data_IF_156389695348
#
_entry.id   IF_156389695348
#
_cell.length_a   1.000
_cell.length_b   1.000
_cell.length_c   1.000
_cell.angle_alpha   90.00
_cell.angle_beta   90.00
_cell.angle_gamma   90.00
#
_symmetry.space_group_name_H-M   'P 1'
#
loop_
_entity.id
_entity.type
_entity.pdbx_description
1 polymer ?
#
# COMPACT_ATOMS: atom_id res chain seq x y z
N UNK A 1 3.06 -10.51 -37.27
CA UNK A 1 2.44 -9.51 -37.18
C UNK A 1 1.99 -9.11 -35.38
N UNK A 2 2.39 -8.59 -34.87
CA UNK A 2 1.69 -8.17 -33.58
C UNK A 2 0.79 -7.36 -32.97
N UNK A 3 -0.24 -7.60 -32.99
CA UNK A 3 -1.17 -6.71 -32.92
C UNK A 3 -0.93 -5.40 -31.45
N UNK A 4 -0.67 -4.45 -31.59
CA UNK A 4 -0.26 -3.36 -30.78
C UNK A 4 -1.47 -2.72 -30.35
N UNK A 5 -2.51 -3.14 -30.46
CA UNK A 5 -3.46 -1.85 -29.93
C UNK A 5 -4.07 -2.09 -28.25
N UNK A 6 -3.45 -2.08 -27.08
CA UNK A 6 -3.73 -1.92 -26.15
C UNK A 6 -4.22 -0.46 -25.63
N UNK A 7 -5.44 -0.60 -26.16
CA UNK A 7 -6.41 0.94 -25.69
C UNK A 7 -6.20 0.86 -24.06
N UNK A 8 -5.14 2.49 -23.39
CA UNK A 8 -4.94 2.64 -22.59
C UNK A 8 -6.38 3.09 -21.92
N UNK A 9 -7.16 2.63 -21.50
CA UNK A 9 -8.30 3.23 -20.73
C UNK A 9 -8.18 3.33 -19.40
N UNK A 10 -7.48 4.92 -19.15
CA UNK A 10 -7.77 5.94 -17.60
C UNK A 10 -9.40 5.62 -17.31
N UNK A 11 -9.22 5.39 -16.49
CA UNK A 11 -10.55 5.90 -15.23
C UNK A 11 -9.82 6.42 -14.23
N UNK A 12 -10.54 7.58 -13.72
CA UNK A 12 -10.87 7.96 -12.65
C UNK A 12 -11.40 7.20 -11.38
N UNK A 13 -10.61 6.84 -10.25
CA UNK A 13 -11.08 6.50 -9.20
C UNK A 13 -10.40 7.30 -7.78
N UNK A 14 -11.31 6.62 -7.07
CA UNK A 14 -11.00 7.30 -5.52
C UNK A 14 -9.62 7.43 -5.30
N UNK A 15 -9.12 8.37 -4.25
CA UNK A 15 -7.71 8.37 -3.70
C UNK A 15 -7.78 7.24 -3.07
N UNK A 16 -8.34 5.94 -2.20
CA UNK A 16 -8.27 4.97 -1.32
C UNK A 16 -8.22 3.86 -2.37
N UNK A 17 -8.77 3.64 -3.72
CA UNK A 17 -8.81 2.61 -4.43
C UNK A 17 -7.65 1.80 -3.70
N UNK A 18 -6.66 1.74 -3.50
CA UNK A 18 -5.96 0.42 -3.29
C UNK A 18 -5.74 0.52 -1.65
N UNK A 19 -6.73 0.91 -0.86
CA UNK A 19 -6.61 0.82 0.76
C UNK A 19 -6.27 -0.54 1.10
N UNK A 20 -7.84 -0.96 0.41
CA UNK A 20 -8.53 -2.64 0.94
C UNK A 20 -7.26 -4.07 0.33
N UNK A 21 -6.52 -2.89 -1.04
CA UNK A 21 -5.57 -4.24 -1.33
C UNK A 21 -4.20 -4.34 -0.56
N UNK A 22 -4.12 -2.91 -0.02
CA UNK A 22 -3.34 -2.70 0.93
C UNK A 22 -2.54 -2.99 2.21
N UNK A 23 -4.02 -3.14 2.95
CA UNK A 23 -4.86 -3.86 3.90
C UNK A 23 -4.61 -5.57 4.19
N UNK A 24 -4.50 -6.16 2.63
CA UNK A 24 -4.74 -7.08 2.44
C UNK A 24 -3.32 -7.97 2.56
N UNK A 25 -2.53 -7.27 2.73
CA UNK A 25 -1.03 -7.27 2.81
C UNK A 25 -0.33 -7.12 3.62
N UNK A 26 -1.18 -6.74 4.67
CA UNK A 26 -1.21 -6.68 6.16
C UNK A 26 -1.33 -8.30 7.27
N UNK A 27 -0.55 -8.19 7.91
CA UNK A 27 -0.92 -8.93 9.36
C UNK A 27 -1.08 -8.32 10.64
N UNK A 28 -1.00 -9.01 11.62
CA UNK A 28 -1.00 -8.50 12.76
C UNK A 28 0.29 -8.67 13.47
N UNK A 29 1.12 -9.14 12.99
CA UNK A 29 2.62 -8.86 13.18
C UNK A 29 3.28 -7.95 12.25
N UNK A 30 4.74 -7.11 13.10
CA UNK A 30 4.77 -6.42 12.63
C UNK A 30 5.86 -6.21 11.30
N UNK A 31 5.39 -5.77 10.57
CA UNK A 31 6.35 -6.04 8.88
C UNK A 31 7.26 -4.59 8.91
N UNK A 32 8.34 -4.56 7.94
CA UNK A 32 8.85 -3.40 6.99
C UNK A 32 7.69 -3.01 6.06
N UNK A 33 7.62 -1.42 6.57
CA UNK A 33 6.76 -0.95 5.56
C UNK A 33 7.44 -0.82 3.82
N UNK A 34 8.60 -0.69 3.58
CA UNK A 34 8.90 -0.95 2.51
C UNK A 34 9.07 -2.41 1.73
N UNK A 35 9.24 -3.62 2.76
CA UNK A 35 8.57 -4.49 2.18
C UNK A 35 6.89 -5.13 1.88
N UNK A 36 5.98 -4.05 2.49
CA UNK A 36 4.78 -4.25 2.20
C UNK A 36 4.72 -3.59 0.52
N UNK A 37 4.87 -2.20 0.71
CA UNK A 37 5.31 -1.31 -0.48
C UNK A 37 5.64 -2.31 -1.69
N UNK A 38 6.79 -2.96 -1.29
CA UNK A 38 7.23 -4.29 -2.16
C UNK A 38 6.46 -5.10 -2.63
N UNK A 39 5.72 -5.71 -1.84
CA UNK A 39 4.80 -6.31 -2.44
C UNK A 39 3.96 -5.83 -3.32
N UNK A 40 3.33 -4.64 -2.87
CA UNK A 40 1.94 -3.94 -3.23
C UNK A 40 2.58 -3.53 -4.90
N UNK A 41 3.90 -2.94 -5.12
CA UNK A 41 4.44 -2.94 -6.39
C UNK A 41 3.99 -4.25 -7.13
N UNK A 42 4.77 -5.23 -6.59
CA UNK A 42 4.93 -6.50 -7.65
C UNK A 42 3.25 -7.46 -7.96
N UNK A 43 2.75 -7.06 -7.33
CA UNK A 43 1.55 -7.10 -7.18
C UNK A 43 -0.42 -6.77 -7.76
N UNK A 44 0.05 -4.93 -7.45
CA UNK A 44 -0.90 -4.37 -8.35
C UNK A 44 -1.63 -4.39 -9.69
N UNK A 45 -0.09 -4.99 -10.11
CA UNK A 45 -1.07 -4.94 -11.87
C UNK A 45 -1.15 -3.78 -12.36
N UNK A 46 -0.55 -2.77 -11.92
CA UNK A 46 -0.30 -1.23 -12.19
C UNK A 46 0.63 -0.67 -12.17
N UNK A 47 0.80 0.49 -13.36
CA UNK A 47 2.07 1.26 -13.06
C UNK A 47 1.95 2.15 -11.68
N UNK A 48 2.09 2.22 -10.67
CA UNK A 48 1.88 2.75 -9.20
C UNK A 48 3.13 3.20 -9.21
N UNK A 49 3.71 4.48 -8.09
CA UNK A 49 5.15 4.75 -7.68
C UNK A 49 4.94 4.23 -6.09
N UNK A 50 6.05 4.08 -5.42
CA UNK A 50 6.51 3.51 -4.17
C UNK A 50 6.02 4.80 -3.51
N UNK A 51 5.94 6.00 -3.69
CA UNK A 51 5.43 7.30 -3.07
C UNK A 51 4.68 6.97 -2.72
N UNK A 52 3.38 6.63 -3.74
CA UNK A 52 1.97 6.44 -3.59
C UNK A 52 1.56 5.71 -2.43
N UNK A 53 2.01 4.46 -2.27
CA UNK A 53 1.85 3.35 -1.74
C UNK A 53 2.13 3.98 -0.13
N UNK A 54 3.44 4.44 -0.27
CA UNK A 54 3.74 5.42 1.20
C UNK A 54 2.79 6.33 1.41
N UNK A 55 2.38 7.29 1.05
CA UNK A 55 1.19 8.32 1.39
C UNK A 55 0.03 7.45 2.03
N UNK A 56 -0.53 6.61 1.27
CA UNK A 56 -1.38 5.73 1.63
C UNK A 56 -0.62 4.96 2.80
N UNK A 57 -0.50 4.26 3.15
CA UNK A 57 0.54 3.83 4.54
C UNK A 57 0.27 4.75 5.66
N UNK A 58 0.75 5.56 5.34
CA UNK A 58 0.65 6.80 6.17
C UNK A 58 -0.70 7.08 6.51
N UNK A 59 -1.38 7.23 5.75
CA UNK A 59 -2.81 7.81 6.23
C UNK A 59 -3.39 6.35 6.74
N UNK A 60 -3.60 5.17 6.29
CA UNK A 60 -3.96 4.16 6.84
C UNK A 60 -3.63 3.53 8.41
N UNK A 61 -2.22 4.64 8.86
CA UNK A 61 -1.60 4.99 9.84
C UNK A 61 -2.29 5.78 10.93
N UNK A 62 -2.57 7.19 10.33
CA UNK A 62 -3.21 8.42 11.10
C UNK A 62 -4.70 8.05 11.01
N UNK A 63 -5.55 7.50 10.46
CA UNK A 63 -6.78 6.55 10.64
C UNK A 63 -7.18 5.37 11.15
N UNK A 64 -5.67 4.94 12.40
CA UNK A 64 -5.69 3.72 12.67
C UNK A 64 -6.02 2.62 12.12
N UNK A 65 -6.36 2.51 11.16
CA UNK A 65 -6.52 0.92 10.10
C UNK A 65 -4.81 0.51 10.05
N UNK A 66 -3.79 0.96 10.19
CA UNK A 66 -2.44 0.25 10.72
C UNK A 66 -2.07 0.84 12.08
N UNK A 67 -1.45 0.24 12.79
CA UNK A 67 -0.27 0.61 13.49
C UNK A 67 1.16 0.62 13.40
N UNK A 68 2.01 2.01 13.39
CA UNK A 68 3.22 2.04 13.20
C UNK A 68 4.28 2.02 14.15
N UNK A 69 5.05 1.89 13.69
CA UNK A 69 6.47 2.18 14.83
C UNK A 69 7.97 2.36 13.98
N UNK A 70 8.55 3.52 14.83
CA UNK A 70 9.73 3.76 14.09
C UNK A 70 9.41 5.32 13.22
N UNK A 71 10.48 5.83 12.39
CA UNK A 71 10.33 6.97 12.03
C UNK A 71 9.14 6.77 10.54
N UNK A 72 7.86 6.79 10.50
CA UNK A 72 6.79 7.35 9.13
C UNK A 72 7.14 8.16 8.08
N UNK A 73 8.10 9.03 8.31
CA UNK A 73 8.73 10.11 7.48
C UNK A 73 9.31 9.21 6.56
N UNK A 74 10.17 8.40 6.41
CA UNK A 74 10.83 7.58 5.69
C UNK A 74 10.49 6.43 5.47
N UNK A 75 10.19 5.36 4.10
CA UNK A 75 9.60 4.28 3.82
C UNK A 75 10.46 3.10 4.10
N UNK A 76 11.71 3.42 4.71
CA UNK A 76 12.63 2.23 5.53
C UNK A 76 12.83 2.34 6.80
N UNK A 77 12.52 3.10 7.18
CA UNK A 77 12.32 3.82 8.90
C UNK A 77 11.24 3.28 9.42
N UNK A 78 10.54 2.96 9.29
CA UNK A 78 8.89 2.01 9.91
C UNK A 78 8.55 0.91 9.94
N UNK A 79 8.21 -0.01 10.63
CA UNK A 79 7.17 -0.80 10.38
C UNK A 79 6.20 -0.71 10.63
N UNK A 80 4.60 -1.23 10.36
CA UNK A 80 3.66 -1.63 10.22
C UNK A 80 3.15 -3.30 10.53
N UNK A 81 2.00 -2.59 11.09
CA UNK A 81 0.94 -4.18 11.52
C UNK A 81 -0.61 -3.94 11.38
N UNK A 82 -1.43 -4.55 11.26
CA UNK A 82 -2.68 -4.74 11.78
C UNK A 82 -3.18 -4.27 12.90
N UNK A 83 -4.18 -3.41 13.56
CA UNK A 83 -4.44 -3.66 15.09
C UNK A 83 -5.31 -4.91 15.08
N UNK A 84 -4.50 -5.47 16.36
CA UNK A 84 -5.17 -6.75 16.92
C UNK A 84 -6.53 -6.77 17.00
N UNK A 85 -7.52 -7.67 16.66
CA UNK A 85 -8.94 -7.31 17.45
C UNK A 85 -8.74 -7.13 18.54
N UNK A 86 -9.65 -6.05 19.03
CA UNK A 86 -10.25 -6.11 20.56
C UNK A 86 -11.60 -6.41 20.32
N UNK A 87 -11.48 -7.48 21.28
CA UNK A 87 -12.48 -8.61 21.36
C UNK A 87 -13.88 -7.72 21.44
#
# INVERSE_FOLDING_TARGET
MLNHNKTLHVIAVAEDYFDDFVLSKCTIAWQSAARVVGYCLGYCGQYVSDGFFTRRLQHLVTTGKLQAKGNTEKLRDFSIKLPGRRG
#
